data_IF_232371454400
#
_entry.id   IF_232371454400
#
_cell.length_a   1.000
_cell.length_b   1.000
_cell.length_c   1.000
_cell.angle_alpha   90.00
_cell.angle_beta   90.00
_cell.angle_gamma   90.00
#
_symmetry.space_group_name_H-M   'P 1'
#
loop_
_entity.id
_entity.type
_entity.pdbx_description
1 polymer ?
#
# COMPACT_ATOMS: atom_id res chain seq x y z
N UNK A 1 9.04 -4.58 -7.53
CA UNK A 1 10.51 -4.19 -8.10
C UNK A 1 11.23 -5.16 -7.02
N UNK A 2 12.33 -6.29 -7.77
CA UNK A 2 12.99 -6.92 -6.87
C UNK A 2 14.63 -7.03 -7.08
N UNK A 3 15.25 -6.97 -6.04
CA UNK A 3 16.66 -7.86 -6.46
C UNK A 3 16.80 -8.69 -7.05
N UNK A 4 17.08 -8.91 -8.02
CA UNK A 4 17.55 -9.79 -8.70
C UNK A 4 18.98 -10.34 -9.23
N UNK A 5 20.05 -11.36 -8.92
CA UNK A 5 21.72 -11.40 -9.79
C UNK A 5 22.24 -9.64 -8.97
N UNK A 6 21.76 -8.76 -7.87
CA UNK A 6 22.65 -7.69 -7.88
C UNK A 6 21.96 -6.58 -8.99
N UNK A 7 20.92 -7.10 -9.45
CA UNK A 7 20.11 -5.80 -10.24
C UNK A 7 18.64 -5.62 -9.55
N UNK A 8 18.30 -4.16 -9.66
CA UNK A 8 17.11 -3.65 -9.76
C UNK A 8 16.21 -3.89 -10.80
N UNK A 9 15.24 -4.53 -10.91
CA UNK A 9 14.39 -5.29 -11.38
C UNK A 9 12.83 -5.27 -11.40
N UNK A 10 12.16 -4.59 -12.67
CA UNK A 10 10.27 -4.06 -12.35
C UNK A 10 10.20 -5.50 -13.17
N UNK A 11 9.03 -6.08 -12.24
CA UNK A 11 8.55 -7.16 -12.89
C UNK A 11 7.01 -7.24 -12.73
N UNK A 12 6.06 -7.20 -14.05
CA UNK A 12 4.81 -6.41 -14.23
C UNK A 12 4.06 -6.88 -13.46
N UNK A 13 3.05 -7.23 -12.71
CA UNK A 13 1.66 -7.68 -12.10
C UNK A 13 0.30 -7.28 -12.69
N UNK A 14 -0.04 -8.44 -12.68
CA UNK A 14 -1.81 -8.32 -13.54
C UNK A 14 -2.70 -7.36 -12.54
N UNK A 15 -3.12 -6.70 -12.54
CA UNK A 15 -4.64 -5.65 -11.70
C UNK A 15 -5.48 -7.06 -11.28
N UNK A 16 -5.72 -7.16 -10.57
CA UNK A 16 -6.97 -7.70 -10.07
C UNK A 16 -8.34 -7.43 -9.67
N UNK A 17 -8.42 -6.23 -9.17
CA UNK A 17 -9.52 -5.44 -9.09
C UNK A 17 -10.16 -4.94 -9.77
N UNK A 18 -11.34 -4.51 -9.82
CA UNK A 18 -12.43 -3.63 -11.16
C UNK A 18 -12.17 -2.53 -10.67
N UNK A 19 -12.50 -1.57 -12.05
CA UNK A 19 -12.32 -0.14 -11.58
C UNK A 19 -11.00 0.53 -11.56
N UNK A 20 -10.79 1.78 -11.23
CA UNK A 20 -9.91 2.85 -10.80
C UNK A 20 -9.44 3.20 -9.16
N UNK A 21 -10.62 2.96 -8.29
CA UNK A 21 -10.22 2.96 -7.04
C UNK A 21 -8.92 2.58 -6.16
N UNK A 22 -8.93 1.05 -6.39
CA UNK A 22 -8.02 0.71 -5.89
C UNK A 22 -7.02 -0.93 -6.81
N UNK A 23 -6.47 -1.23 -6.28
CA UNK A 23 -5.31 -2.53 -6.87
C UNK A 23 -5.48 -3.47 -5.52
N UNK A 24 -5.33 -4.50 -6.57
CA UNK A 24 -4.50 -5.60 -5.80
C UNK A 24 -3.99 -6.07 -7.00
N UNK A 25 -2.81 -6.56 -6.50
CA UNK A 25 -1.63 -7.42 -6.92
C UNK A 25 -2.29 -8.87 -6.97
N UNK A 26 -2.10 -8.99 -8.40
CA UNK A 26 -2.64 -10.46 -8.48
C UNK A 26 -1.64 -11.82 -8.00
N UNK A 27 -2.36 -12.53 -7.11
CA UNK A 27 -1.43 -13.28 -6.26
C UNK A 27 0.08 -14.17 -7.06
N UNK A 28 -0.53 -14.68 -8.11
CA UNK A 28 0.56 -15.51 -9.13
C UNK A 28 1.66 -14.63 -9.87
N UNK A 29 1.49 -13.44 -9.49
CA UNK A 29 2.36 -11.90 -10.04
C UNK A 29 3.32 -12.00 -9.18
N UNK A 30 2.72 -11.45 -7.83
CA UNK A 30 3.14 -11.32 -6.90
C UNK A 30 4.55 -12.36 -6.34
N UNK A 31 3.89 -13.83 -6.51
CA UNK A 31 4.78 -15.07 -6.09
C UNK A 31 5.92 -15.41 -6.96
N UNK A 32 5.46 -14.84 -8.37
CA UNK A 32 6.24 -15.09 -9.49
C UNK A 32 7.68 -13.84 -9.19
N UNK A 33 6.83 -12.71 -8.66
CA UNK A 33 8.09 -11.55 -8.31
C UNK A 33 8.99 -12.21 -7.05
N UNK A 34 8.43 -12.73 -6.51
CA UNK A 34 9.24 -13.54 -4.83
C UNK A 34 9.84 -14.59 -5.89
N UNK A 35 9.59 -15.46 -6.45
CA UNK A 35 10.85 -16.32 -7.07
C UNK A 35 11.95 -15.68 -8.14
N UNK A 36 11.82 -14.38 -8.19
CA UNK A 36 12.47 -13.61 -9.30
C UNK A 36 13.65 -13.35 -8.41
N UNK A 37 13.35 -12.95 -7.22
CA UNK A 37 14.08 -12.08 -5.96
C UNK A 37 13.71 -11.49 -4.72
N UNK A 38 14.48 -10.80 -4.25
CA UNK A 38 13.75 -10.05 -3.04
C UNK A 38 12.86 -8.82 -3.33
N UNK A 39 11.32 -8.60 -2.62
CA UNK A 39 10.69 -7.81 -3.30
C UNK A 39 10.94 -6.79 -2.22
N UNK A 40 11.55 -5.46 -3.36
CA UNK A 40 12.03 -4.52 -2.69
C UNK A 40 11.27 -3.17 -2.53
N UNK A 41 10.45 -3.39 -3.48
CA UNK A 41 9.00 -2.05 -3.17
C UNK A 41 7.68 -2.51 -4.26
N UNK A 42 6.66 -2.53 -3.73
CA UNK A 42 5.27 -2.07 -4.77
C UNK A 42 5.78 -0.66 -5.59
N UNK A 43 5.22 -1.18 -7.30
CA UNK A 43 4.90 0.42 -7.86
C UNK A 43 3.29 -0.40 -8.34
N UNK A 44 3.03 1.06 -8.32
CA UNK A 44 1.78 1.47 -9.13
C UNK A 44 1.56 2.73 -9.90
N UNK A 45 0.57 3.12 -10.49
CA UNK A 45 0.52 4.05 -11.29
C UNK A 45 -1.19 4.72 -10.72
N UNK A 46 -1.38 6.00 -10.55
CA UNK A 46 -2.73 7.04 -10.07
C UNK A 46 -2.60 7.71 -11.83
N UNK A 47 -3.83 6.89 -12.89
CA UNK A 47 -4.02 7.88 -13.68
C UNK A 47 -4.70 8.97 -13.50
N UNK A 48 -4.12 9.70 -14.44
CA UNK A 48 -4.97 11.53 -14.47
C UNK A 48 -4.34 11.65 -12.91
N UNK A 49 -3.65 11.37 -12.20
CA UNK A 49 -3.64 11.60 -10.49
C UNK A 49 -2.21 12.27 -10.41
N UNK A 50 -1.98 12.71 -9.01
CA UNK A 50 -0.88 13.19 -8.90
C UNK A 50 -0.03 11.66 -8.18
N UNK A 51 1.48 11.71 -7.76
CA UNK A 51 1.77 10.52 -7.41
C UNK A 51 2.07 10.61 -5.78
N UNK A 52 1.03 11.21 -5.56
CA UNK A 52 0.75 11.02 -3.85
C UNK A 52 0.04 10.07 -3.42
N UNK A 53 0.23 9.15 -2.36
CA UNK A 53 -0.70 8.20 -1.53
C UNK A 53 -2.12 8.69 -1.46
N UNK A 54 -2.99 7.79 -1.59
CA UNK A 54 -4.27 7.47 -1.42
C UNK A 54 -4.34 6.66 0.33
N UNK A 55 -5.18 7.33 1.26
CA UNK A 55 -5.40 6.60 2.29
C UNK A 55 -5.04 4.94 2.35
N UNK A 56 -5.60 4.49 1.53
CA UNK A 56 -5.64 2.91 1.16
C UNK A 56 -3.92 2.74 0.69
N UNK A 57 -3.28 3.76 0.29
CA UNK A 57 -1.78 3.39 -0.10
C UNK A 57 -1.08 3.29 0.70
N UNK A 58 -1.21 4.51 1.66
CA UNK A 58 -0.90 4.85 3.35
C UNK A 58 -0.97 3.62 3.92
N UNK A 59 -1.98 3.50 4.58
CA UNK A 59 -2.05 2.10 5.26
C UNK A 59 -1.21 1.11 4.60
N UNK A 60 -1.38 0.79 3.27
CA UNK A 60 -0.68 -0.18 2.48
C UNK A 60 0.41 -0.32 2.64
N UNK A 61 1.13 0.77 2.78
CA UNK A 61 2.86 0.66 2.56
C UNK A 61 3.13 0.64 4.33
N UNK A 62 2.86 0.80 5.22
CA UNK A 62 2.48 0.45 6.60
C UNK A 62 2.95 -0.90 6.74
N UNK A 63 1.42 -1.57 6.12
CA UNK A 63 1.12 -3.11 6.38
C UNK A 63 2.33 -3.95 5.64
N UNK A 64 2.75 -3.60 4.52
CA UNK A 64 3.88 -4.49 3.71
C UNK A 64 5.03 -4.08 4.35
N UNK A 65 5.74 -2.62 5.00
CA UNK A 65 6.90 -2.24 5.28
C UNK A 65 7.44 -2.38 4.32
N UNK A 66 7.07 -2.01 3.05
CA UNK A 66 7.46 -2.15 1.97
C UNK A 66 7.50 -0.68 1.30
N UNK A 67 8.71 0.42 0.69
CA UNK A 67 8.61 1.10 -0.09
C UNK A 67 7.32 0.99 -1.33
N UNK A 68 6.63 2.13 -1.69
CA UNK A 68 5.62 2.12 -2.72
C UNK A 68 6.17 3.07 -3.24
N UNK A 69 6.75 2.77 -4.99
CA UNK A 69 7.05 3.94 -6.03
C UNK A 69 5.41 4.23 -6.94
N UNK A 70 4.93 5.13 -6.57
CA UNK A 70 3.82 5.61 -7.44
C UNK A 70 4.29 6.64 -8.68
N UNK A 71 3.32 6.46 -9.27
CA UNK A 71 3.80 6.58 -11.01
C UNK A 71 2.20 7.77 -11.36
N UNK A 72 2.38 8.57 -11.59
CA UNK A 72 1.51 9.53 -12.20
C UNK A 72 1.68 8.78 -14.62
N UNK A 73 0.75 8.58 -14.42
CA UNK A 73 0.17 8.83 -16.11
C UNK A 73 -0.83 9.61 -16.48
N UNK A 74 -0.31 10.40 -17.86
CA UNK A 74 0.53 10.25 -18.60
C UNK A 74 1.59 10.85 -18.44
N UNK A 75 1.85 11.87 -17.58
CA UNK A 75 2.95 12.58 -17.01
C UNK A 75 4.40 12.65 -17.07
N UNK A 76 4.24 11.20 -15.93
CA UNK A 76 5.51 10.19 -16.09
C UNK A 76 6.09 10.78 -14.30
N UNK A 77 5.29 11.77 -13.90
CA UNK A 77 5.66 11.88 -12.48
C UNK A 77 5.71 10.81 -11.90
N UNK A 78 6.82 10.84 -10.51
CA UNK A 78 7.14 9.76 -9.94
C UNK A 78 7.28 9.99 -8.43
N UNK A 79 6.79 9.31 -7.22
CA UNK A 79 7.50 9.64 -5.91
C UNK A 79 7.61 8.60 -5.25
N UNK A 80 8.57 8.01 -4.49
CA UNK A 80 8.73 6.91 -3.88
C UNK A 80 8.79 7.38 -1.96
N UNK A 81 7.45 6.26 -1.84
CA UNK A 81 6.89 6.40 -0.65
C UNK A 81 7.47 4.96 0.75
N UNK A 82 7.85 5.65 1.70
CA UNK A 82 8.70 4.96 3.03
C UNK A 82 7.11 4.90 3.92
N UNK A 83 6.89 3.62 4.34
CA UNK A 83 6.91 3.76 5.93
C UNK A 83 7.21 4.65 6.79
N UNK A 84 6.38 5.42 7.54
CA UNK A 84 6.51 6.29 8.64
C UNK A 84 5.26 6.29 9.83
N UNK A 85 4.95 5.24 10.36
CA UNK A 85 4.02 5.04 11.47
C UNK A 85 2.65 5.31 11.17
N UNK A 86 2.30 5.82 9.76
CA UNK A 86 0.83 6.44 9.69
C UNK A 86 -0.46 5.45 10.24
N UNK A 87 -1.45 6.36 10.55
CA UNK A 87 -2.52 5.48 11.14
C UNK A 87 -3.99 6.11 10.66
N UNK A 88 -4.69 5.68 10.15
CA UNK A 88 -5.86 6.08 9.81
C UNK A 88 -6.90 6.63 10.82
N UNK A 89 -7.04 7.37 10.32
CA UNK A 89 -8.44 7.98 11.00
C UNK A 89 -9.80 7.44 11.78
N UNK A 90 -10.07 7.49 12.79
CA UNK A 90 -11.18 6.84 12.96
C UNK A 90 -12.28 7.17 12.29
N UNK A 91 -12.92 8.51 12.46
CA UNK A 91 -13.92 9.37 11.35
C UNK A 91 -13.13 10.11 10.62
N UNK A 92 -14.23 10.01 9.23
CA UNK A 92 -13.72 10.69 8.21
C UNK A 92 -12.63 9.97 7.07
N UNK A 93 -12.52 8.70 7.52
CA UNK A 93 -11.75 7.81 6.60
C UNK A 93 -12.69 6.88 5.50
N UNK A 94 -11.89 6.82 4.09
CA UNK A 94 -12.39 6.30 3.03
C UNK A 94 -12.75 4.65 3.16
N UNK A 95 -14.06 4.14 2.60
CA UNK A 95 -13.76 2.93 2.84
C UNK A 95 -12.87 2.19 1.36
N UNK A 96 -12.34 0.98 2.24
CA UNK A 96 -11.38 0.19 1.68
C UNK A 96 -12.14 -1.23 1.76
N UNK A 97 -13.02 -1.93 1.14
CA UNK A 97 -12.68 -3.57 1.42
C UNK A 97 -11.09 -4.16 1.24
N UNK A 98 -11.20 -4.90 2.81
CA UNK A 98 -9.55 -5.53 3.09
C UNK A 98 -8.84 -4.48 3.59
N UNK A 99 -9.15 -3.45 3.74
CA UNK A 99 -8.04 -2.42 3.84
C UNK A 99 -8.32 -1.53 4.92
N UNK A 100 -9.47 -0.54 4.79
CA UNK A 100 -10.49 0.10 5.69
C UNK A 100 -11.51 0.01 5.45
N UNK A 101 -11.73 -0.95 5.95
CA UNK A 101 -13.49 -1.39 5.81
C UNK A 101 -13.78 -1.87 7.36
N UNK A 102 -14.85 -2.01 8.01
CA UNK A 102 -15.76 -2.27 9.33
C UNK A 102 -14.75 -2.85 10.13
N UNK A 103 -14.14 -4.32 9.63
CA UNK A 103 -13.16 -4.66 10.82
C UNK A 103 -12.23 -4.55 10.84
N UNK A 104 -11.42 -3.26 9.92
CA UNK A 104 -10.41 -2.90 10.21
C UNK A 104 -10.59 -1.62 11.13
N UNK A 105 -11.88 -0.76 11.11
CA UNK A 105 -12.30 0.12 11.90
C UNK A 105 -12.47 -0.27 13.56
N UNK A 106 -13.09 -1.41 13.84
CA UNK A 106 -13.21 -2.15 15.29
C UNK A 106 -11.77 -2.27 15.43
N UNK A 107 -11.08 -3.03 15.01
CA UNK A 107 -9.45 -3.31 15.53
C UNK A 107 -8.92 -2.34 15.69
N UNK A 108 -8.76 -1.35 14.64
CA UNK A 108 -7.89 0.32 14.89
C UNK A 108 -8.71 0.91 16.44
N UNK A 109 -9.93 1.11 16.35
CA UNK A 109 -10.74 1.39 17.80
C UNK A 109 -10.37 0.99 18.84
N UNK A 110 -10.29 -0.67 18.87
CA UNK A 110 -9.79 -1.26 19.99
C UNK A 110 -8.14 -1.27 20.54
N UNK A 111 -7.42 -1.08 18.83
CA UNK A 111 -5.76 -1.23 19.56
C UNK A 111 -5.48 0.48 19.54
N UNK A 112 -6.23 0.91 19.51
CA UNK A 112 -6.00 2.56 20.03
C UNK A 112 -6.69 2.92 21.72
N UNK A 113 -7.63 2.24 21.90
CA UNK A 113 -8.70 2.48 23.34
C UNK A 113 -8.03 1.17 24.32
N UNK A 114 -7.93 -0.05 23.91
CA UNK A 114 -7.37 -1.09 25.01
C UNK A 114 -6.33 -1.63 24.91
N UNK A 115 -5.25 -1.26 23.52
CA UNK A 115 -3.99 -2.03 23.31
C UNK A 115 -2.40 -1.04 24.69
N UNK A 116 -3.63 -0.19 25.25
CA UNK A 116 -2.55 1.27 25.60
C UNK A 116 -2.86 1.01 27.68
N UNK A 117 -1.68 0.16 28.24
CA UNK A 117 -2.19 0.76 29.69
C UNK A 117 -1.02 1.88 29.29
N UNK A 118 -1.64 2.72 30.06
CA UNK A 118 -1.34 4.06 30.31
C UNK A 118 -0.98 5.32 29.81
N UNK A 119 -1.61 5.91 28.70
CA UNK A 119 -1.70 7.16 28.26
C UNK A 119 -2.62 7.86 28.71
N UNK A 120 -3.02 8.33 29.85
CA UNK A 120 -3.87 9.48 30.15
C UNK A 120 -3.99 10.93 30.02
N UNK A 121 -5.31 11.70 30.18
CA UNK A 121 -5.26 13.04 29.92
C UNK A 121 -5.33 13.83 28.73
#
# INVERSE_FOLDING_TARGET
MVAAAGEQRYVPCRKQAEGQAHFIIHPEGYAGAEAEGEVLAVVHSHPNAAPEPSETDRVSVERWGLPWLIVNVPLGYWRLWHPTGYQPLLVGRPFSHGVLDCFSLIRDYFSSTCGGGERGV
#
